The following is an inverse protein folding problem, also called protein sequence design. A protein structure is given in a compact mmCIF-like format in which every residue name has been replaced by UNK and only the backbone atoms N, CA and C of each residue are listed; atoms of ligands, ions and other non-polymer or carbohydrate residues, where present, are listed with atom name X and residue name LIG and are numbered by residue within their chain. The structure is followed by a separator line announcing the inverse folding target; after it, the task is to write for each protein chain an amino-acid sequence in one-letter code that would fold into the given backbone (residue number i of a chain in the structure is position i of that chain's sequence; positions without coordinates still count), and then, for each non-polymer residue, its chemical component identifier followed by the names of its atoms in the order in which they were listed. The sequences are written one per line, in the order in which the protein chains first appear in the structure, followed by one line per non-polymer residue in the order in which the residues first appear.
data_IF_871241091381
#
_entry.id   IF_871241091381
#
_cell.length_a   1.000
_cell.length_b   1.000
_cell.length_c   1.000
_cell.angle_alpha   90.00
_cell.angle_beta   90.00
_cell.angle_gamma   90.00
#
_symmetry.space_group_name_H-M   'P 1'
#
loop_
_entity.id
_entity.type
_entity.pdbx_description
1 polymer ?
#
# COMPACT_ATOMS: atom_id res chain seq x y z
N UNK A 1 -24.23 3.92 0.26
CA UNK A 1 -23.48 4.36 1.76
C UNK A 1 -22.27 5.22 0.67
N UNK A 2 -22.30 6.42 1.69
CA UNK A 2 -21.66 7.35 0.84
C UNK A 2 -20.32 7.25 0.54
N UNK A 3 -19.81 7.59 -0.64
CA UNK A 3 -18.44 7.60 -1.06
C UNK A 3 -17.24 7.53 0.30
N UNK A 4 -17.43 8.58 1.10
CA UNK A 4 -16.60 8.68 1.83
C UNK A 4 -16.31 7.45 3.23
N UNK A 5 -17.92 6.70 3.70
CA UNK A 5 -17.84 5.66 4.44
C UNK A 5 -17.18 4.28 3.76
N UNK A 6 -17.11 4.42 2.42
CA UNK A 6 -16.70 3.44 1.60
C UNK A 6 -15.43 3.23 1.96
N UNK A 7 -14.19 4.82 1.51
CA UNK A 7 -13.18 5.02 1.17
C UNK A 7 -12.68 4.52 2.56
N UNK A 8 -13.36 5.21 3.92
CA UNK A 8 -12.58 4.90 5.10
C UNK A 8 -12.78 3.55 5.83
N UNK A 9 -13.74 2.53 5.29
CA UNK A 9 -13.61 1.04 5.11
C UNK A 9 -13.03 0.22 4.60
N UNK A 10 -12.39 1.06 3.14
CA UNK A 10 -11.52 0.22 2.58
C UNK A 10 -10.01 0.68 3.05
N UNK A 11 -9.46 1.83 3.36
CA UNK A 11 -8.67 2.45 4.41
C UNK A 11 -8.10 1.35 5.62
N UNK A 12 -9.30 0.89 6.71
CA UNK A 12 -9.52 0.21 7.64
C UNK A 12 -8.86 -1.26 7.31
N UNK A 13 -9.44 -1.58 6.05
CA UNK A 13 -9.11 -3.21 5.89
C UNK A 13 -7.61 -2.97 5.10
N UNK A 14 -7.05 -1.84 4.26
CA UNK A 14 -5.59 -2.21 3.93
C UNK A 14 -4.80 -1.58 4.73
N UNK A 15 -5.45 -0.87 5.73
CA UNK A 15 -4.28 -0.64 7.60
C UNK A 15 -4.59 -2.06 8.36
N UNK A 16 -5.69 -3.00 8.16
CA UNK A 16 -5.10 -3.83 8.94
C UNK A 16 -4.55 -4.77 8.25
N UNK A 17 -4.28 -5.02 6.86
CA UNK A 17 -3.82 -5.70 5.88
C UNK A 17 -1.99 -5.71 5.83
N UNK A 18 -2.15 -3.94 6.09
CA UNK A 18 -0.56 -3.78 6.53
C UNK A 18 -0.03 -4.00 7.40
N UNK A 19 -0.73 -4.02 8.95
CA UNK A 19 -0.03 -4.39 10.14
C UNK A 19 -0.07 -5.94 10.06
N UNK A 20 -0.61 -6.69 9.37
CA UNK A 20 0.07 -8.60 9.23
C UNK A 20 1.08 -8.39 8.24
N UNK A 21 1.11 -7.43 7.31
CA UNK A 21 2.16 -7.96 6.90
C UNK A 21 3.51 -7.08 7.46
N UNK A 22 3.35 -6.69 7.90
CA UNK A 22 4.96 -5.72 9.20
C UNK A 22 4.95 -6.86 10.15
N UNK A 23 4.10 -7.48 10.63
CA UNK A 23 4.62 -8.74 11.10
C UNK A 23 5.84 -9.33 10.47
N UNK A 24 5.89 -9.38 9.48
CA UNK A 24 7.44 -10.75 8.77
C UNK A 24 8.23 -9.46 9.17
N UNK A 25 8.45 -7.84 9.18
CA UNK A 25 10.02 -7.63 9.18
C UNK A 25 11.22 -8.06 10.22
N UNK A 26 10.89 -8.71 10.87
CA UNK A 26 12.07 -9.34 11.88
C UNK A 26 12.33 -10.35 11.70
N UNK A 27 11.90 -11.30 9.90
CA UNK A 27 12.29 -12.10 9.26
C UNK A 27 12.78 -12.20 7.59
N UNK A 28 12.83 -10.60 7.72
CA UNK A 28 12.95 -10.42 5.59
C UNK A 28 14.44 -9.16 6.42
N UNK A 29 15.72 -9.04 7.13
CA UNK A 29 16.59 -7.98 7.42
C UNK A 29 17.09 -7.74 6.21
N UNK A 30 17.19 -8.79 5.30
CA UNK A 30 18.17 -8.46 3.97
C UNK A 30 17.89 -7.48 3.37
N UNK A 31 19.28 -7.02 2.68
CA UNK A 31 18.87 -6.02 1.57
C UNK A 31 19.13 -6.54 0.13
N UNK A 32 18.33 -6.18 -0.61
CA UNK A 32 18.39 -6.51 -1.54
C UNK A 32 18.40 -5.26 -3.01
N UNK A 33 18.78 -5.87 -3.82
CA UNK A 33 19.31 -4.76 -5.37
C UNK A 33 18.15 -5.03 -5.59
N UNK A 34 17.85 -3.72 -5.94
CA UNK A 34 16.60 -3.78 -6.69
C UNK A 34 16.85 -3.16 -8.30
N UNK A 35 16.51 -2.99 -8.87
CA UNK A 35 16.49 -2.51 -10.50
C UNK A 35 16.55 -0.92 -10.43
N UNK A 36 16.23 -0.70 -9.53
CA UNK A 36 16.46 0.88 -9.24
C UNK A 36 18.00 1.32 -8.46
N UNK A 37 18.27 2.14 -8.75
CA UNK A 37 20.04 2.53 -8.14
C UNK A 37 20.23 2.19 -6.75
N UNK A 38 18.89 2.32 -6.11
CA UNK A 38 19.21 2.15 -4.12
C UNK A 38 18.71 0.70 -3.66
N UNK A 39 19.68 -0.06 -3.79
CA UNK A 39 19.31 -1.37 -2.87
C UNK A 39 18.26 -1.01 -1.82
N UNK A 40 17.09 -2.26 -1.58
CA UNK A 40 15.92 -1.83 -0.21
C UNK A 40 15.87 -2.98 0.46
N UNK A 41 15.01 -2.92 2.04
CA UNK A 41 15.06 -3.97 2.77
C UNK A 41 14.18 -5.03 2.26
N UNK A 42 14.57 -6.23 2.13
CA UNK A 42 13.40 -7.22 1.58
C UNK A 42 11.64 -7.10 2.27
N UNK A 43 12.00 -6.70 3.67
CA UNK A 43 10.73 -6.56 4.25
C UNK A 43 10.16 -5.19 3.56
N UNK A 44 10.48 -4.12 3.18
CA UNK A 44 10.03 -2.84 2.39
C UNK A 44 9.43 -3.56 0.80
N UNK A 45 9.64 -4.23 0.14
CA UNK A 45 9.72 -4.68 -0.91
C UNK A 45 8.29 -5.69 -0.56
N UNK A 46 8.15 -6.55 0.58
CA UNK A 46 7.28 -7.69 0.46
C UNK A 46 5.54 -6.20 1.30
N UNK A 47 6.16 -5.44 1.61
CA UNK A 47 4.70 -4.55 2.41
C UNK A 47 4.48 -3.89 1.29
N UNK A 48 5.60 -3.50 0.48
CA UNK A 48 4.35 -2.56 -0.88
C UNK A 48 3.92 -3.72 -2.20
N UNK A 49 4.76 -4.82 -2.07
CA UNK A 49 3.73 -5.93 -3.22
C UNK A 49 2.73 -6.58 -2.44
N UNK A 50 2.59 -6.88 -1.43
CA UNK A 50 1.56 -7.11 0.00
C UNK A 50 0.26 -6.08 -0.37
N UNK A 51 0.81 -4.99 -0.02
CA UNK A 51 -0.46 -4.05 -0.40
C UNK A 51 -0.52 -3.66 -2.00
N UNK A 52 -0.16 -3.74 -2.91
CA UNK A 52 -0.37 -3.84 -4.35
C UNK A 52 -1.48 -4.78 -4.71
N UNK A 53 -1.00 -6.15 -4.18
CA UNK A 53 -2.03 -7.16 -4.17
C UNK A 53 -3.40 -6.74 -3.45
N UNK A 54 -3.58 -6.22 -2.63
CA UNK A 54 -4.63 -6.22 -1.68
C UNK A 54 -5.73 -5.30 -2.12
N UNK A 55 -4.44 -3.61 -2.78
CA UNK A 55 -5.41 -3.13 -3.50
C UNK A 55 -5.63 -3.47 -4.63
N UNK A 56 -4.94 -4.30 -5.68
CA UNK A 56 -5.44 -4.66 -7.14
C UNK A 56 -7.28 -5.55 -6.79
N UNK A 57 -6.80 -6.40 -6.09
CA UNK A 57 -8.20 -7.28 -5.39
C UNK A 57 -9.17 -5.97 -5.29
N UNK A 58 -8.91 -4.97 -4.83
CA UNK A 58 -10.40 -4.29 -4.20
C UNK A 58 -10.87 -3.95 -5.31
N UNK A 59 -9.40 -3.12 -6.30
CA UNK A 59 -10.01 -2.81 -8.05
C UNK A 59 -10.89 -3.39 -8.58
N UNK A 60 -10.21 -4.90 -8.96
CA UNK A 60 -11.14 -5.89 -9.32
C UNK A 60 -12.52 -5.70 -8.60
N UNK A 61 -12.42 -6.08 -7.60
CA UNK A 61 -13.81 -6.57 -6.44
C UNK A 61 -15.01 -4.73 -7.21
N UNK A 62 -14.38 -3.96 -7.48
CA UNK A 62 -14.68 -2.84 -7.90
C UNK A 62 -15.10 -2.64 -9.51
N UNK A 63 -14.80 -3.26 -10.15
CA UNK A 63 -14.63 -3.41 -11.70
C UNK A 63 -13.71 -2.19 -12.66
N UNK A 64 -12.49 -2.13 -11.66
CA UNK A 64 -11.65 -1.40 -12.19
C UNK A 64 -10.34 -2.49 -12.72
N UNK A 65 -9.52 -1.48 -13.42
CA UNK A 65 -8.49 -2.65 -13.79
C UNK A 65 -7.16 -2.22 -13.33
N UNK A 66 -6.46 -3.68 -13.12
CA UNK A 66 -4.70 -3.49 -12.07
C UNK A 66 -4.20 -2.48 -12.58
N UNK A 67 -4.11 -2.17 -11.00
CA UNK A 67 -2.56 -0.66 -11.08
C UNK A 67 -0.97 -1.09 -10.77
N UNK A 68 -0.35 -0.93 -11.29
CA UNK A 68 0.68 -1.41 -10.74
C UNK A 68 1.91 -0.57 -9.62
N UNK A 69 2.94 -0.97 -8.87
CA UNK A 69 3.81 -0.52 -7.79
C UNK A 69 3.93 0.77 -8.08
N UNK A 70 4.02 1.72 -9.37
CA UNK A 70 4.34 3.12 -9.33
C UNK A 70 3.55 4.15 -8.44
N UNK A 71 2.42 4.05 -8.49
CA UNK A 71 1.16 4.76 -7.78
C UNK A 71 1.52 4.52 -6.68
N UNK A 72 1.23 3.58 -5.85
CA UNK A 72 1.33 3.11 -4.49
C UNK A 72 2.88 3.75 -3.84
N UNK A 73 4.56 3.65 -4.74
CA UNK A 73 5.24 4.08 -4.22
C UNK A 73 5.75 5.94 -4.29
N UNK A 74 4.67 6.09 -5.27
CA UNK A 74 4.50 7.64 -4.83
C UNK A 74 3.88 8.26 -4.26
N UNK A 75 2.22 7.42 -3.37
CA UNK A 75 2.11 7.71 -2.48
C UNK A 75 2.47 7.19 -0.94
N UNK A 76 3.36 6.42 -1.20
CA UNK A 76 4.43 6.06 -0.11
C UNK A 76 5.10 7.19 0.20
N UNK A 77 5.79 7.68 -0.66
CA UNK A 77 6.92 8.49 -0.66
C UNK A 77 6.39 9.73 0.04
N UNK A 78 4.59 10.59 -0.03
CA UNK A 78 4.10 11.28 0.56
C UNK A 78 4.06 10.91 2.56
N UNK A 79 4.12 9.76 2.99
CA UNK A 79 3.75 9.60 4.24
C UNK A 79 5.21 9.38 4.86
N UNK A 80 6.24 9.03 4.20
CA UNK A 80 7.97 9.07 5.00
C UNK A 80 7.70 9.76 5.87
N UNK A 81 8.01 9.75 7.11
CA UNK A 81 8.21 10.58 8.21
C UNK A 81 7.56 11.09 8.67
N UNK A 82 6.01 10.43 8.69
CA UNK A 82 4.92 11.23 9.38
C UNK A 82 4.85 10.17 10.52
N UNK A 83 4.40 10.32 11.80
CA UNK A 83 4.06 9.90 12.66
C UNK A 83 2.71 9.26 12.43
N UNK A 84 1.77 9.62 11.65
CA UNK A 84 0.61 8.70 10.65
C UNK A 84 0.58 7.83 9.46
N UNK A 85 2.44 7.48 9.35
CA UNK A 85 2.34 6.68 8.16
C UNK A 85 1.89 6.22 7.85
N UNK A 86 1.15 4.82 8.50
CA UNK A 86 0.59 3.60 8.39
C UNK A 86 -0.74 4.33 8.35
N UNK A 87 -1.67 4.43 8.56
CA UNK A 87 -2.72 5.02 8.03
C UNK A 87 -3.34 5.87 7.25
N UNK A 88 -2.60 6.82 6.80
CA UNK A 88 -2.16 7.95 5.85
C UNK A 88 -1.69 7.02 4.42
N UNK A 89 -1.07 6.34 5.07
CA UNK A 89 -0.33 5.12 3.47
C UNK A 89 -2.28 4.17 2.78
N UNK A 90 -2.16 4.04 3.80
CA UNK A 90 -3.75 2.70 4.09
C UNK A 90 -4.83 3.92 3.17
N UNK A 91 -4.97 5.34 3.47
CA UNK A 91 -5.98 5.96 3.12
C UNK A 91 -5.53 6.12 1.10
N UNK A 92 -4.29 6.62 1.09
CA UNK A 92 -3.86 6.32 -0.40
C UNK A 92 -4.29 5.34 -1.18
N UNK A 93 -3.77 4.40 -0.64
CA UNK A 93 -3.81 3.22 -1.25
C UNK A 93 -5.43 2.68 -1.54
N UNK A 94 -6.12 3.29 -0.65
CA UNK A 94 -8.45 3.17 -0.55
C UNK A 94 -8.12 4.28 -1.92
N UNK A 95 -7.41 5.30 -1.76
CA UNK A 95 -7.71 6.10 -2.97
C UNK A 95 -7.52 5.55 -4.44
N UNK A 96 -6.82 5.33 -4.87
CA UNK A 96 -5.72 4.17 -5.62
C UNK A 96 -6.91 3.42 -6.15
N UNK A 97 -7.40 2.74 -4.84
CA UNK A 97 -8.70 1.32 -5.23
C UNK A 97 -9.55 1.55 -5.25
N UNK A 98 -9.76 2.92 -5.60
CA UNK A 98 -11.35 3.97 -6.37
C UNK A 98 -11.05 4.88 -7.29
N UNK A 99 -9.82 5.02 -7.86
CA UNK A 99 -9.09 5.93 -9.10
C UNK A 99 -9.51 7.60 -8.52
N UNK A 100 -9.84 7.71 -7.01
CA UNK A 100 -9.87 9.06 -6.63
C UNK A 100 -8.48 9.68 -6.24
N UNK A 101 -7.18 8.76 -6.67
CA UNK A 101 -6.08 9.01 -6.47
C UNK A 101 -5.36 10.07 -7.33
N UNK A 102 -4.88 11.13 -7.05
CA UNK A 102 -4.83 12.26 -8.49
C UNK A 102 -3.44 12.03 -9.10
#
# INVERSE_FOLDING_TARGET
MSDVRKKLALRDRLLDHFVELAKERGKRQEVVATGSAEPELSWVLYERHGMLAEVNRIREELGYVRTTLGPLWAAERLCVGHVDYAEKWALYCAEIAMEEYP
#
